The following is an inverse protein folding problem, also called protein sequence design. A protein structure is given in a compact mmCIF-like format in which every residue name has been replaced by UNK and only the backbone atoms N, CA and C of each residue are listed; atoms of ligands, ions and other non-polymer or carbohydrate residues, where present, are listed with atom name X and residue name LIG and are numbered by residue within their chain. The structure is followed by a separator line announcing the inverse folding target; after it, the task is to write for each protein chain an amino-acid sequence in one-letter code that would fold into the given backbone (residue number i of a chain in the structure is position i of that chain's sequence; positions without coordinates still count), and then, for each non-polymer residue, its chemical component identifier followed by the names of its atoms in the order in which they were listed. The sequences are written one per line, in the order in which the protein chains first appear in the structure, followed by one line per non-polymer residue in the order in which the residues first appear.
data_IF_940801917400
#
_entry.id   IF_940801917400
#
_cell.length_a   1.000
_cell.length_b   1.000
_cell.length_c   1.000
_cell.angle_alpha   90.00
_cell.angle_beta   90.00
_cell.angle_gamma   90.00
#
_symmetry.space_group_name_H-M   'P 1'
#
loop_
_entity.id
_entity.type
_entity.pdbx_description
1 polymer ?
#
# COMPACT_ATOMS: atom_id res chain seq x y z
N UNK A 1 4.17 0.19 29.81
CA UNK A 1 3.34 -0.74 28.33
C UNK A 1 4.05 -0.79 27.32
N UNK A 2 4.14 -1.75 26.44
CA UNK A 2 5.47 -2.52 25.69
C UNK A 2 4.81 -1.68 24.04
N UNK A 3 3.84 -1.70 23.87
CA UNK A 3 3.62 -0.79 22.79
C UNK A 3 3.68 0.54 22.75
N UNK A 4 4.55 0.83 22.06
CA UNK A 4 4.47 2.51 22.11
C UNK A 4 4.11 3.05 20.39
N UNK A 5 3.63 4.23 20.24
CA UNK A 5 3.28 4.24 18.57
C UNK A 5 1.96 5.41 18.91
N UNK A 6 1.37 6.18 18.05
CA UNK A 6 0.31 6.55 17.89
C UNK A 6 -0.44 5.71 16.45
N UNK A 7 -1.60 5.26 16.42
CA UNK A 7 -2.11 4.76 15.43
C UNK A 7 -2.81 5.45 14.60
N UNK A 8 -3.44 5.09 13.16
CA UNK A 8 -4.92 5.50 12.68
C UNK A 8 -4.89 6.77 12.41
N UNK A 9 -3.69 7.80 12.64
CA UNK A 9 -3.38 9.09 12.03
C UNK A 9 -3.54 8.61 10.26
N UNK A 10 -3.28 9.60 9.40
CA UNK A 10 -2.92 9.70 8.51
C UNK A 10 -1.91 9.98 8.34
N UNK A 11 -0.78 9.74 7.38
CA UNK A 11 0.27 11.11 7.25
C UNK A 11 0.58 12.30 7.01
N UNK A 12 1.07 12.99 7.34
CA UNK A 12 1.07 14.85 6.77
C UNK A 12 2.00 14.59 5.57
N UNK A 13 2.49 13.77 4.70
CA UNK A 13 2.77 13.67 3.24
C UNK A 13 2.96 12.70 2.95
N UNK A 14 3.64 12.44 1.85
CA UNK A 14 3.78 11.08 1.25
C UNK A 14 5.11 10.29 1.89
N UNK A 15 6.08 11.09 1.51
CA UNK A 15 6.97 10.49 2.21
C UNK A 15 7.47 10.01 3.41
N UNK A 16 6.02 10.21 4.57
CA UNK A 16 5.89 9.55 5.59
C UNK A 16 4.74 8.18 5.21
N UNK A 17 4.86 8.11 3.87
CA UNK A 17 3.46 7.40 3.76
C UNK A 17 3.78 5.62 3.96
N UNK A 18 2.86 4.97 3.68
CA UNK A 18 2.88 3.20 3.71
C UNK A 18 3.69 3.33 2.55
N UNK A 19 4.30 2.24 2.30
CA UNK A 19 5.10 1.62 0.99
C UNK A 19 4.67 0.37 0.50
N UNK A 20 4.41 0.60 -1.18
CA UNK A 20 3.99 -0.90 -1.11
C UNK A 20 5.43 -0.83 -2.28
N UNK A 21 6.10 -2.43 -2.07
CA UNK A 21 7.02 -3.34 -3.09
C UNK A 21 6.13 -4.25 -3.55
N UNK A 22 6.84 -4.49 -4.86
CA UNK A 22 6.14 -5.69 -5.55
C UNK A 22 7.56 -6.33 -6.36
N UNK A 23 7.67 -7.26 -6.42
CA UNK A 23 8.42 -8.46 -7.12
C UNK A 23 8.31 -8.55 -8.55
N UNK A 24 6.72 -8.42 -8.95
CA UNK A 24 6.31 -8.92 -10.25
C UNK A 24 6.71 -7.38 -11.27
N UNK A 25 7.94 -7.46 -12.42
CA UNK A 25 8.07 -6.50 -12.88
C UNK A 25 6.80 -5.68 -13.62
N UNK A 26 6.78 -4.44 -12.98
CA UNK A 26 5.93 -3.33 -14.01
C UNK A 26 4.68 -3.52 -13.83
N UNK A 27 4.29 -4.44 -12.46
CA UNK A 27 2.75 -4.56 -11.92
C UNK A 27 1.86 -3.58 -11.47
N UNK A 28 2.44 -2.55 -11.43
CA UNK A 28 2.36 -1.13 -10.41
C UNK A 28 3.03 0.21 -10.91
N UNK A 29 2.27 0.86 -11.31
CA UNK A 29 2.77 2.42 -11.32
C UNK A 29 3.38 3.53 -10.47
N UNK A 30 3.42 4.41 -10.42
CA UNK A 30 3.74 5.43 -9.46
C UNK A 30 3.11 5.09 -7.75
N UNK A 31 1.93 5.13 -7.99
CA UNK A 31 1.19 5.45 -6.93
C UNK A 31 -0.13 4.40 -6.92
N UNK A 32 -0.30 3.85 -5.83
CA UNK A 32 -1.77 3.09 -6.17
C UNK A 32 -2.55 3.38 -4.26
N UNK A 33 -3.78 4.01 -4.75
CA UNK A 33 -4.44 4.57 -3.67
C UNK A 33 -4.59 3.18 -2.99
N UNK A 34 -5.13 3.21 -1.24
CA UNK A 34 -4.54 2.24 -0.21
C UNK A 34 -5.93 1.50 -0.35
N UNK A 35 -7.31 1.98 -1.34
CA UNK A 35 -8.77 1.38 -1.07
C UNK A 35 -8.24 0.37 -2.79
N UNK A 36 -7.25 0.64 -3.40
CA UNK A 36 -7.13 -0.17 -4.73
C UNK A 36 -6.49 -1.19 -4.52
N UNK A 37 -5.66 -1.04 -3.33
CA UNK A 37 -4.61 -2.41 -2.96
C UNK A 37 -4.96 -4.03 -3.09
N UNK A 38 -6.95 -3.72 -2.47
CA UNK A 38 -7.50 -5.36 -3.09
C UNK A 38 -7.84 -5.18 -4.44
N UNK A 39 -7.88 -4.73 -5.34
CA UNK A 39 -8.33 -4.66 -6.84
C UNK A 39 -6.53 -5.13 -7.14
N UNK A 40 -5.94 -4.92 -7.24
CA UNK A 40 -4.26 -5.33 -7.44
C UNK A 40 -4.23 -6.49 -7.27
N UNK A 41 -4.60 -6.48 -6.33
CA UNK A 41 -4.09 -8.14 -5.60
C UNK A 41 -5.27 -8.63 -6.23
N UNK A 42 -6.00 -8.60 -6.69
CA UNK A 42 -7.19 -9.34 -7.40
C UNK A 42 -6.30 -9.71 -8.71
N UNK A 43 -6.40 -8.73 -9.65
CA UNK A 43 -5.29 -8.46 -10.68
C UNK A 43 -4.45 -9.65 -10.64
N UNK A 44 -3.41 -9.23 -10.07
CA UNK A 44 -2.37 -9.71 -9.83
C UNK A 44 -2.16 -11.49 -9.21
N UNK A 45 -3.11 -12.10 -8.86
CA UNK A 45 -3.75 -13.59 -8.82
C UNK A 45 -4.55 -13.67 -10.01
N UNK A 46 -4.90 -13.18 -11.55
CA UNK A 46 -5.29 -13.48 -11.98
C UNK A 46 -7.24 -13.90 -11.97
N UNK A 47 -7.74 -13.19 -11.20
CA UNK A 47 -8.71 -13.34 -10.64
C UNK A 47 -9.62 -11.72 -10.47
N UNK A 48 -9.47 -11.13 -11.95
CA UNK A 48 -9.83 -9.56 -11.40
C UNK A 48 -9.88 -9.19 -13.40
#
# INVERSE_FOLDING_TARGET
SPVRGSHGRLPASDDDGPLLICSTPRAVGDRVAATDVKQLLLQLAGLG
#
